data_IF_291567812283
#
_entry.id   IF_291567812283
#
_cell.length_a   1.000
_cell.length_b   1.000
_cell.length_c   1.000
_cell.angle_alpha   90.00
_cell.angle_beta   90.00
_cell.angle_gamma   90.00
#
_symmetry.space_group_name_H-M   'P 1'
#
loop_
_entity.id
_entity.type
_entity.pdbx_description
1 polymer ?
#
# COMPACT_ATOMS: atom_id res chain seq x y z
N UNK A 1 -9.18 -10.40 16.81
CA UNK A 1 -8.59 -9.52 15.00
C UNK A 1 -6.77 -10.59 15.45
N UNK A 2 -6.47 -11.30 14.91
CA UNK A 2 -5.37 -12.16 14.86
C UNK A 2 -4.17 -10.45 15.27
N UNK A 3 -2.87 -10.93 15.70
CA UNK A 3 -1.94 -10.01 16.28
C UNK A 3 -0.63 -10.21 15.64
N UNK A 4 0.43 -9.79 15.48
CA UNK A 4 1.70 -10.12 15.56
C UNK A 4 2.50 -9.35 16.05
N UNK A 5 2.90 -9.35 17.41
CA UNK A 5 3.96 -8.61 18.33
C UNK A 5 5.25 -8.50 17.73
N UNK A 6 6.10 -7.31 17.77
CA UNK A 6 7.58 -7.01 17.18
C UNK A 6 7.19 -7.49 15.54
N UNK A 7 6.96 -7.27 14.95
CA UNK A 7 6.45 -7.12 13.64
C UNK A 7 7.59 -6.23 13.09
N UNK A 8 7.55 -5.51 13.02
CA UNK A 8 8.43 -4.07 12.66
C UNK A 8 8.50 -3.60 13.36
N UNK A 9 9.98 -2.03 13.68
CA UNK A 9 9.94 -1.19 14.39
C UNK A 9 9.78 -0.12 14.00
N UNK A 10 9.78 0.90 14.70
CA UNK A 10 9.33 2.41 14.42
C UNK A 10 10.72 3.57 14.93
N UNK A 11 11.41 3.64 14.53
CA UNK A 11 12.76 4.03 15.14
C UNK A 11 13.52 3.39 16.08
N UNK A 12 13.52 1.97 15.53
CA UNK A 12 14.18 1.24 16.67
C UNK A 12 12.84 1.03 17.77
N UNK A 13 12.55 1.25 17.70
CA UNK A 13 10.92 0.79 18.83
C UNK A 13 9.92 -0.35 18.16
N UNK A 14 9.69 -1.76 19.12
CA UNK A 14 9.20 -2.60 18.60
C UNK A 14 7.80 -2.20 18.14
N UNK A 15 6.93 -2.45 17.06
CA UNK A 15 5.51 -2.39 16.88
C UNK A 15 4.53 -3.56 16.59
N UNK A 16 3.92 -3.50 16.93
CA UNK A 16 2.50 -4.83 16.53
C UNK A 16 1.71 -4.30 15.55
N UNK A 17 1.51 -5.69 14.94
CA UNK A 17 0.66 -5.42 13.78
C UNK A 17 -0.69 -6.44 14.10
N UNK A 18 -1.84 -5.67 13.70
CA UNK A 18 -3.48 -6.38 13.47
C UNK A 18 -3.84 -6.68 12.50
N UNK A 19 -4.30 -7.85 12.04
CA UNK A 19 -5.20 -8.23 11.23
C UNK A 19 -4.64 -9.72 10.73
N UNK A 20 -5.00 -10.31 9.29
CA UNK A 20 -4.21 -11.52 8.90
C UNK A 20 -3.36 -11.05 7.84
N UNK A 21 -2.05 -11.59 8.43
CA UNK A 21 -1.00 -11.95 7.93
C UNK A 21 -0.67 -12.53 6.12
N UNK A 22 -0.75 -11.83 5.02
CA UNK A 22 -1.03 -11.91 4.12
C UNK A 22 0.53 -12.74 3.37
N UNK A 23 0.56 -13.86 2.98
CA UNK A 23 1.06 -14.56 2.23
C UNK A 23 1.56 -14.72 0.79
N UNK A 24 2.69 -14.72 0.00
CA UNK A 24 2.78 -14.86 -1.43
C UNK A 24 1.93 -16.42 -1.75
N UNK A 25 0.78 -16.64 -2.94
CA UNK A 25 0.32 -17.00 -3.15
C UNK A 25 -0.87 -17.12 -2.60
N UNK A 26 -1.45 -16.33 -1.61
CA UNK A 26 -2.61 -16.47 -1.43
C UNK A 26 -3.38 -15.49 -2.15
N UNK A 27 -4.85 -16.04 -1.91
CA UNK A 27 -5.83 -14.42 -2.42
C UNK A 27 -5.87 -13.66 -2.36
N UNK A 28 -5.67 -12.30 -3.03
CA UNK A 28 -5.82 -10.87 -2.60
C UNK A 28 -6.78 -10.53 -1.98
N UNK A 29 -7.34 -10.65 -0.76
CA UNK A 29 -8.15 -9.60 0.38
C UNK A 29 -9.30 -8.79 -0.74
N UNK A 30 -10.44 -9.07 -0.81
CA UNK A 30 -10.93 -7.79 -1.10
C UNK A 30 -11.40 -6.53 -0.12
N UNK A 31 -10.91 -5.43 0.26
CA UNK A 31 -11.68 -5.11 0.96
C UNK A 31 -12.31 -3.22 0.55
N UNK A 32 -12.88 -2.25 1.30
CA UNK A 32 -13.30 -1.11 1.00
C UNK A 32 -13.14 0.11 1.01
N UNK A 33 -12.09 1.09 0.28
CA UNK A 33 -10.96 2.12 0.47
C UNK A 33 -12.24 3.17 0.28
N UNK A 34 -11.49 4.34 0.33
CA UNK A 34 -12.12 6.09 -0.15
C UNK A 34 -11.38 6.74 -1.11
N UNK A 35 -11.98 7.11 -1.82
CA UNK A 35 -11.25 7.41 -3.26
C UNK A 35 -11.25 9.30 -2.83
N UNK A 36 -10.38 9.90 -3.56
CA UNK A 36 -10.37 11.58 -3.65
C UNK A 36 -11.60 12.80 -3.08
N UNK A 37 -12.45 11.54 -4.12
CA UNK A 37 -14.06 12.63 -4.19
C UNK A 37 -14.93 12.05 -3.23
N UNK A 38 -14.50 11.17 -1.78
CA UNK A 38 -15.47 10.53 -0.97
C UNK A 38 -15.91 9.39 -1.88
N UNK A 39 -15.84 9.04 -2.73
CA UNK A 39 -16.62 7.48 -3.59
C UNK A 39 -16.18 6.07 -2.90
N UNK A 40 -16.70 5.19 -2.12
CA UNK A 40 -16.32 4.30 -1.69
C UNK A 40 -15.67 3.18 -3.14
N UNK A 41 -14.33 2.65 -2.69
CA UNK A 41 -14.12 1.76 -4.00
C UNK A 41 -13.26 0.49 -3.61
N UNK A 42 -13.91 -0.43 -4.04
CA UNK A 42 -13.69 -2.11 -3.80
C UNK A 42 -11.80 -2.30 -4.38
N UNK A 43 -11.01 -3.07 -3.77
CA UNK A 43 -10.04 -3.00 -4.44
C UNK A 43 -10.25 -4.25 -5.41
N UNK A 44 -11.44 -4.97 -5.26
CA UNK A 44 -11.92 -6.06 -6.50
C UNK A 44 -12.20 -5.61 -7.75
N UNK A 45 -12.56 -4.19 -7.56
CA UNK A 45 -12.58 -3.41 -9.19
C UNK A 45 -11.72 -3.19 -9.94
N UNK A 46 -9.96 -3.33 -9.45
CA UNK A 46 -9.19 -3.27 -10.30
C UNK A 46 -8.69 -4.80 -10.68
N UNK A 47 -9.44 -5.59 -10.79
CA UNK A 47 -9.20 -6.85 -10.89
C UNK A 47 -9.03 -7.19 -12.91
N UNK A 48 -8.09 -7.54 -13.01
CA UNK A 48 -7.90 -7.72 -14.76
C UNK A 48 -6.35 -6.92 -14.57
N UNK A 49 -5.75 -6.08 -13.72
CA UNK A 49 -4.57 -5.70 -13.76
C UNK A 49 -3.81 -6.02 -12.62
N UNK A 50 -2.74 -6.03 -13.38
CA UNK A 50 -1.17 -6.18 -11.91
C UNK A 50 -1.21 -4.82 -11.46
N UNK A 51 -1.38 -5.36 -10.12
CA UNK A 51 -1.40 -4.10 -9.28
C UNK A 51 -0.51 -4.04 -8.61
N UNK A 52 0.49 -3.22 -8.16
CA UNK A 52 1.29 -2.43 -6.76
C UNK A 52 0.73 -1.70 -5.83
N UNK A 53 0.58 -2.42 -4.80
CA UNK A 53 -0.07 -1.81 -3.52
C UNK A 53 0.90 -1.37 -2.68
N UNK A 54 1.23 -0.26 -2.68
CA UNK A 54 2.30 0.73 -1.77
C UNK A 54 1.53 1.34 -0.90
N UNK A 55 1.96 0.35 0.15
CA UNK A 55 1.26 0.82 1.75
C UNK A 55 2.37 2.02 2.59
N UNK A 56 1.53 3.05 3.21
CA UNK A 56 2.31 4.25 3.45
C UNK A 56 1.35 4.67 5.12
N UNK A 57 2.34 4.85 6.09
CA UNK A 57 1.78 5.36 7.15
C UNK A 57 0.89 6.54 7.33
N UNK A 58 1.88 7.61 6.50
CA UNK A 58 1.21 8.79 6.24
C UNK A 58 1.82 9.49 4.89
N UNK A 59 1.58 10.22 4.01
CA UNK A 59 1.48 10.92 3.13
C UNK A 59 2.51 12.56 3.24
N UNK A 60 2.17 12.48 4.25
CA UNK A 60 2.78 13.85 4.82
C UNK A 60 4.21 13.52 5.71
N UNK A 61 4.91 12.32 5.71
CA UNK A 61 6.35 11.85 6.23
C UNK A 61 7.43 11.90 5.03
N UNK A 62 8.14 12.50 5.41
CA UNK A 62 9.25 12.87 4.46
C UNK A 62 9.34 10.90 3.20
N UNK A 63 9.82 10.07 4.32
CA UNK A 63 9.89 8.38 3.17
C UNK A 63 8.52 8.24 2.65
N UNK A 64 7.49 8.58 3.25
CA UNK A 64 6.54 8.54 2.17
C UNK A 64 5.75 9.32 1.10
N UNK A 65 6.31 10.21 1.28
CA UNK A 65 6.51 11.41 -0.01
C UNK A 65 7.52 10.56 -0.78
N UNK A 66 8.66 9.94 -0.38
CA UNK A 66 9.57 9.75 -1.57
C UNK A 66 9.57 8.17 -2.31
N UNK A 67 8.87 7.70 -1.69
CA UNK A 67 8.86 6.24 -1.56
C UNK A 67 7.34 6.55 -2.60
N UNK A 68 6.25 7.58 -2.84
CA UNK A 68 5.15 7.83 -3.64
C UNK A 68 5.90 8.05 -4.66
N UNK A 69 6.07 9.21 -4.75
CA UNK A 69 6.91 9.88 -6.11
C UNK A 69 7.90 8.78 -6.77
N UNK A 70 8.66 7.98 -5.93
CA UNK A 70 9.58 6.79 -6.63
C UNK A 70 8.59 6.04 -7.65
N UNK A 71 7.22 5.21 -7.25
CA UNK A 71 6.50 4.95 -7.84
C UNK A 71 5.77 5.87 -8.75
N UNK A 72 5.37 6.77 -8.55
CA UNK A 72 4.57 7.70 -9.44
C UNK A 72 5.75 8.09 -11.01
N UNK A 73 7.05 7.76 -10.76
CA UNK A 73 7.97 7.84 -11.65
C UNK A 73 8.08 6.33 -12.65
N UNK A 74 8.35 5.60 -11.78
CA UNK A 74 8.01 4.13 -12.40
C UNK A 74 6.76 3.80 -13.28
N UNK A 75 5.51 4.29 -12.74
CA UNK A 75 4.31 4.07 -13.42
C UNK A 75 4.33 3.66 -14.76
N UNK A 76 4.64 4.49 -15.33
CA UNK A 76 4.46 5.01 -17.11
C UNK A 76 5.25 3.76 -17.88
N UNK A 77 6.12 3.39 -16.98
CA UNK A 77 7.14 1.89 -17.40
C UNK A 77 6.90 0.99 -17.41
N UNK A 78 5.25 0.44 -16.21
CA UNK A 78 4.99 -0.93 -16.23
C UNK A 78 3.48 -1.08 -17.43
N UNK A 79 3.34 -0.54 -18.25
CA UNK A 79 2.47 -0.89 -19.45
C UNK A 79 1.11 -0.47 -18.69
N UNK A 80 0.22 -0.52 -19.53
CA UNK A 80 -1.52 -0.37 -19.76
C UNK A 80 -2.10 -0.54 -18.76
N UNK A 81 -1.69 -2.03 -18.51
CA UNK A 81 -2.46 -3.19 -17.67
C UNK A 81 -2.01 -2.99 -16.31
N UNK A 82 -1.44 -2.33 -16.03
CA UNK A 82 -0.39 -2.22 -14.89
C UNK A 82 -0.94 -0.60 -13.71
N UNK A 83 -1.75 -0.82 -12.56
CA UNK A 83 -1.64 0.23 -11.40
C UNK A 83 -1.20 0.54 -9.93
N UNK A 84 -0.53 1.65 -10.21
CA UNK A 84 0.07 1.53 -8.80
C UNK A 84 -1.11 2.01 -7.68
N UNK A 85 -1.35 1.89 -6.41
CA UNK A 85 -2.24 2.19 -5.51
C UNK A 85 -1.70 2.93 -4.71
N UNK A 86 -1.52 3.91 -4.24
CA UNK A 86 -1.05 4.03 -3.00
C UNK A 86 -1.95 4.20 -1.35
N UNK A 87 -1.62 3.56 -0.40
CA UNK A 87 -3.05 3.39 0.53
C UNK A 87 -2.75 3.61 1.75
N UNK A 88 -2.76 4.38 2.46
CA UNK A 88 -2.72 5.00 3.87
C UNK A 88 -3.89 5.50 4.72
N UNK A 89 -3.81 5.75 5.93
CA UNK A 89 -5.08 6.38 6.86
C UNK A 89 -4.76 8.09 6.57
N UNK A 90 -4.44 8.38 5.60
CA UNK A 90 -4.62 9.99 5.38
C UNK A 90 -6.02 10.03 5.02
N UNK A 91 -6.58 11.29 5.50
CA UNK A 91 -8.36 11.47 4.96
C UNK A 91 -7.68 11.83 3.49
N UNK A 92 -9.15 11.73 2.77
CA UNK A 92 -8.94 11.56 1.47
C UNK A 92 -8.94 13.46 0.99
N UNK A 93 -9.16 14.32 1.49
CA UNK A 93 -8.89 15.71 1.65
C UNK A 93 -6.84 15.94 1.41
N UNK A 94 -6.61 15.20 2.52
CA UNK A 94 -5.25 14.86 2.23
C UNK A 94 -4.52 14.93 1.56
N UNK A 95 -4.69 13.25 0.81
CA UNK A 95 -4.46 12.94 -0.35
C UNK A 95 -4.58 13.62 -1.37
N UNK A 96 -5.83 14.24 -1.95
CA UNK A 96 -5.95 14.97 -2.35
C UNK A 96 -4.90 16.24 -2.86
N UNK A 97 -4.90 16.74 -1.87
CA UNK A 97 -3.60 17.84 -1.69
C UNK A 97 -2.53 17.54 -2.11
N UNK A 98 -2.29 16.75 -1.23
CA UNK A 98 -0.64 15.79 -1.59
C UNK A 98 -0.79 15.78 -3.21
N UNK A 99 -1.78 15.02 -4.00
CA UNK A 99 -1.45 14.79 -5.49
C UNK A 99 -1.47 15.87 -6.01
N UNK A 100 -2.34 16.91 -5.71
CA UNK A 100 -2.45 18.53 -6.42
C UNK A 100 -0.95 19.34 -6.14
N UNK A 101 -0.33 19.09 -5.35
CA UNK A 101 1.05 19.69 -4.78
C UNK A 101 2.11 19.20 -6.00
N UNK A 102 1.97 17.73 -5.94
CA UNK A 102 2.94 16.90 -6.23
C UNK A 102 3.15 16.53 -8.04
N UNK A 103 2.24 17.04 -8.30
CA UNK A 103 1.51 16.63 -9.70
C UNK A 103 1.62 15.13 -10.18
N UNK A 104 1.04 14.58 -9.05
CA UNK A 104 0.99 13.30 -9.39
C UNK A 104 -0.08 12.22 -9.66
N UNK A 105 0.07 12.11 -10.57
CA UNK A 105 -1.66 11.60 -11.68
C UNK A 105 -1.08 10.16 -12.15
N UNK A 106 -0.02 9.90 -11.86
CA UNK A 106 0.17 8.33 -12.20
C UNK A 106 -0.42 7.51 -11.26
N UNK A 107 -0.23 7.57 -9.81
CA UNK A 107 -0.52 6.87 -8.75
C UNK A 107 -1.58 7.54 -8.49
N UNK A 108 -2.66 6.24 -8.12
CA UNK A 108 -4.13 6.61 -7.56
C UNK A 108 -3.86 6.42 -6.22
N UNK A 109 -4.27 7.32 -5.39
CA UNK A 109 -4.16 7.63 -3.97
C UNK A 109 -5.58 6.91 -3.50
N UNK A 110 -5.50 6.08 -2.03
CA UNK A 110 -6.80 5.53 -1.85
C UNK A 110 -6.55 5.55 0.11
N UNK A 111 -7.87 5.73 0.43
CA UNK A 111 -7.69 6.09 2.05
C UNK A 111 -8.35 5.04 2.94
N UNK A 112 -7.81 4.44 3.97
CA UNK A 112 -8.58 3.09 4.55
C UNK A 112 -8.90 3.83 5.76
N UNK A 113 -9.26 5.22 6.00
CA UNK A 113 -9.21 5.93 7.02
C UNK A 113 -10.56 5.17 7.56
N UNK A 114 -11.74 5.32 7.28
CA UNK A 114 -13.48 4.96 7.70
C UNK A 114 -13.44 3.60 8.08
N UNK A 115 -12.50 2.97 7.92
CA UNK A 115 -13.25 1.27 8.08
C UNK A 115 -11.77 0.70 7.97
N UNK A 116 -10.90 1.02 8.30
CA UNK A 116 -9.58 0.03 8.18
C UNK A 116 -9.65 -1.35 7.56
N UNK A 117 -10.55 -1.40 6.73
CA UNK A 117 -10.68 -2.44 6.04
C UNK A 117 -9.28 -3.33 5.19
N UNK A 118 -8.58 -2.58 4.95
CA UNK A 118 -7.11 -2.62 3.99
C UNK A 118 -6.10 -3.38 5.51
N UNK A 119 -6.01 -2.25 6.21
CA UNK A 119 -4.87 -3.04 7.20
C UNK A 119 -5.35 -3.65 7.52
N UNK A 120 -6.48 -4.33 8.25
CA UNK A 120 -7.21 -5.33 8.74
C UNK A 120 -7.03 -6.74 7.98
N UNK A 121 -7.08 -6.50 6.50
CA UNK A 121 -7.62 -7.80 5.61
C UNK A 121 -5.99 -7.78 5.45
N UNK A 122 -5.38 -6.92 5.13
CA UNK A 122 -3.79 -7.14 4.73
C UNK A 122 -2.54 -7.68 6.12
N UNK A 123 -3.02 -7.04 7.49
CA UNK A 123 -2.06 -7.56 8.48
C UNK A 123 -1.26 -6.85 8.37
N UNK A 124 -1.57 -5.46 7.73
CA UNK A 124 -0.76 -3.94 8.32
C UNK A 124 -0.94 -2.45 8.90
N UNK A 125 -2.26 -2.98 9.81
CA UNK A 125 -2.56 -2.05 10.86
C UNK A 125 -1.89 -1.95 12.12
N UNK A 126 -1.04 -1.23 12.05
CA UNK A 126 -0.61 -0.47 13.58
C UNK A 126 -1.00 -0.32 14.78
N UNK A 127 -1.11 -1.65 15.56
CA UNK A 127 -1.61 -1.45 17.43
C UNK A 127 -1.61 -0.06 17.72
N UNK A 128 -2.92 0.74 18.20
CA UNK A 128 -2.41 1.72 19.30
C UNK A 128 -2.25 3.26 18.20
N UNK A 129 -2.31 3.01 17.07
CA UNK A 129 -1.55 3.59 16.64
C UNK A 129 -2.56 4.59 15.35
N UNK A 130 -3.37 3.67 14.70
CA UNK A 130 -3.98 3.24 13.51
C UNK A 130 -3.72 3.92 12.23
N UNK A 131 -2.57 3.47 11.87
CA UNK A 131 -1.97 4.08 10.72
C UNK A 131 -1.22 2.42 10.17
N UNK A 132 -0.88 2.75 9.23
CA UNK A 132 -0.50 1.23 8.38
C UNK A 132 1.06 0.89 8.35
N UNK A 133 1.63 0.17 8.14
CA UNK A 133 2.93 -0.24 8.03
C UNK A 133 3.35 0.04 7.02
N UNK A 134 4.62 0.41 6.77
CA UNK A 134 5.31 0.44 5.17
C UNK A 134 4.94 -0.78 4.75
N UNK A 135 4.81 -1.09 3.45
CA UNK A 135 4.42 -2.20 3.20
C UNK A 135 4.14 -2.70 1.30
N UNK A 136 4.74 -3.20 0.68
CA UNK A 136 4.45 -3.67 -0.79
C UNK A 136 4.25 -5.05 -1.51
N UNK A 137 3.18 -4.59 -1.99
CA UNK A 137 2.12 -6.04 -2.26
C UNK A 137 2.34 -6.09 -3.72
N UNK A 138 2.44 -7.03 -4.63
CA UNK A 138 1.95 -7.36 -6.39
C UNK A 138 1.17 -7.78 -6.56
N UNK A 139 -0.26 -7.85 -6.70
CA UNK A 139 -1.54 -8.88 -7.52
C UNK A 139 -0.93 -9.05 -8.63
N UNK A 140 -1.19 -10.09 -8.87
CA UNK A 140 -1.91 -10.50 -10.25
C UNK A 140 -3.09 -10.39 -11.25
N UNK A 141 -3.18 -10.26 -12.25
CA UNK A 141 -4.42 -10.13 -12.74
C UNK A 141 -5.53 -11.31 -12.44
N UNK A 142 -5.53 -11.99 -12.28
CA UNK A 142 -5.79 -13.19 -11.47
C UNK A 142 -6.39 -12.64 -9.91
N UNK A 143 -6.00 -11.93 -9.39
CA UNK A 143 -5.91 -11.50 -7.76
C UNK A 143 -5.43 -12.38 -7.20
N UNK A 144 -4.14 -12.85 -7.31
CA UNK A 144 -3.55 -13.28 -6.11
C UNK A 144 -1.94 -12.72 -6.10
N UNK A 145 -2.07 -12.42 -4.58
CA UNK A 145 -0.56 -12.01 -3.99
C UNK A 145 0.46 -12.85 -4.75
N UNK A 146 1.16 -12.00 -5.54
CA UNK A 146 2.17 -13.34 -5.79
C UNK A 146 3.76 -12.34 -5.16
N UNK A 147 3.35 -10.85 -4.88
CA UNK A 147 4.98 -10.87 -3.91
C UNK A 147 4.55 -9.77 -2.41
N UNK A 148 5.59 -9.97 -1.51
CA UNK A 148 5.43 -9.24 -0.36
C UNK A 148 6.40 -8.98 -0.07
N UNK A 149 6.41 -7.46 0.47
CA UNK A 149 7.59 -6.87 1.29
C UNK A 149 7.06 -5.79 2.16
N UNK A 150 7.66 -6.55 3.67
CA UNK A 150 7.24 -5.98 4.68
C UNK A 150 8.68 -5.03 5.03
N UNK A 151 8.58 -4.06 5.16
CA UNK A 151 9.69 -2.56 5.48
C UNK A 151 10.06 -3.17 7.34
N UNK A 152 11.12 -3.54 7.36
CA UNK A 152 11.35 -3.90 8.99
C UNK A 152 11.07 -2.75 10.02
N UNK A 153 11.82 -1.79 9.45
CA UNK A 153 11.81 0.31 10.21
C UNK A 153 10.84 0.69 9.37
N UNK A 154 10.23 0.49 10.19
CA UNK A 154 9.31 1.56 9.26
C UNK A 154 9.87 3.24 8.28
N UNK A 155 10.59 4.15 9.33
CA UNK A 155 11.17 5.28 8.70
C UNK A 155 12.44 4.61 7.60
N UNK A 156 12.26 3.33 6.92
CA UNK A 156 13.34 3.40 6.14
C UNK A 156 12.10 3.32 4.64
N UNK A 157 12.63 3.34 3.52
CA UNK A 157 12.63 3.27 2.15
C UNK A 157 12.51 1.53 1.55
N UNK A 158 11.61 1.13 1.26
CA UNK A 158 11.35 -0.55 0.68
C UNK A 158 12.85 -0.24 -0.38
N UNK A 159 12.86 -1.79 -0.76
CA UNK A 159 13.82 -2.16 -1.65
C UNK A 159 13.06 -1.97 -2.85
N UNK A 160 13.01 -1.18 -3.74
CA UNK A 160 12.61 -0.81 -5.18
C UNK A 160 12.88 -1.52 -6.33
N UNK A 161 14.23 -2.17 -5.90
CA UNK A 161 14.77 -2.83 -7.66
C UNK A 161 14.40 -3.84 -6.82
N UNK A 162 14.12 -4.62 -5.53
CA UNK A 162 13.69 -5.81 -5.42
C UNK A 162 12.09 -5.85 -6.18
N UNK A 163 11.04 -4.85 -5.78
CA UNK A 163 9.89 -4.96 -5.96
C UNK A 163 9.56 -5.10 -7.50
N UNK A 164 10.43 -3.98 -8.37
CA UNK A 164 10.87 -3.41 -9.77
C UNK A 164 10.77 -5.23 -10.87
N UNK A 165 11.73 -5.58 -10.12
CA UNK A 165 12.05 -7.25 -10.50
C UNK A 165 11.13 -8.17 -10.37
N UNK A 166 10.78 -7.89 -8.76
CA UNK A 166 9.22 -9.17 -8.99
C UNK A 166 8.35 -8.65 -9.90
N UNK A 167 7.82 -7.73 -10.30
CA UNK A 167 6.71 -6.80 -11.14
C UNK A 167 7.07 -7.35 -12.41
N UNK A 168 8.36 -7.27 -12.90
CA UNK A 168 8.44 -7.70 -14.50
C UNK A 168 8.57 -9.55 -14.61
N UNK A 169 8.69 -9.99 -13.31
CA UNK A 169 8.36 -11.49 -13.52
C UNK A 169 7.49 -11.87 -13.38
N UNK A 170 6.19 -11.46 -12.87
CA UNK A 170 4.70 -11.44 -13.22
C UNK A 170 4.16 -11.44 -14.39
N UNK A 171 3.29 -12.55 -14.24
CA UNK A 171 2.36 -12.59 -15.78
C UNK A 171 1.12 -11.80 -15.97
#
# INVERSE_FOLDING_TARGET
>A
MPEVANAVTMKGNPVTLLGTEIKEGMKAPDCTLVANDLSEIKLSSFKGKKLILSVVPSLDTAICDLQTKRFNQEAPKLGNEAAVLTISMDLPFAQKRWCGITASDKVKTLSDYRYASFGEAYGVLIKGMRLLARAIFIVDKKGTVQYKQLVDEITHEPDYEDVLAAFKNIS
#
